data_IF_636912735688
#
_entry.id   IF_636912735688
#
_cell.length_a   1.000
_cell.length_b   1.000
_cell.length_c   1.000
_cell.angle_alpha   90.00
_cell.angle_beta   90.00
_cell.angle_gamma   90.00
#
_symmetry.space_group_name_H-M   'P 1'
#
loop_
_entity.id
_entity.type
_entity.pdbx_description
1 polymer ?
#
# COMPACT_ATOMS: atom_id res chain seq x y z
N UNK A 1 -18.54 6.71 9.23
CA UNK A 1 -19.59 6.36 10.25
C UNK A 1 -19.79 7.25 11.69
N UNK A 2 -20.34 6.86 12.39
CA UNK A 2 -20.78 7.26 14.04
C UNK A 2 -21.16 6.22 14.65
N UNK A 3 -19.71 5.88 15.88
CA UNK A 3 -20.07 4.91 16.34
C UNK A 3 -21.10 5.56 17.55
N UNK A 4 -21.49 4.41 18.34
CA UNK A 4 -22.42 4.60 19.88
C UNK A 4 -21.30 5.48 20.45
N UNK A 5 -21.66 6.70 21.23
CA UNK A 5 -20.65 7.16 22.38
C UNK A 5 -20.09 6.44 23.36
N UNK A 6 -20.28 5.36 23.69
CA UNK A 6 -19.77 4.23 24.22
C UNK A 6 -19.05 3.12 23.52
N UNK A 7 -18.38 3.64 22.53
CA UNK A 7 -17.50 2.81 21.65
C UNK A 7 -16.64 3.67 21.02
N UNK A 8 -15.47 3.34 21.49
CA UNK A 8 -14.15 3.96 20.58
C UNK A 8 -13.41 3.15 19.62
N UNK A 9 -13.20 3.29 18.42
CA UNK A 9 -12.42 2.85 17.43
C UNK A 9 -11.38 3.04 17.43
N UNK A 10 -10.37 2.02 17.80
CA UNK A 10 -8.97 2.04 17.20
C UNK A 10 -8.18 1.66 16.58
N UNK A 11 -7.24 2.10 15.67
CA UNK A 11 -6.53 2.02 15.05
C UNK A 11 -4.72 1.66 14.90
N UNK A 12 -4.98 0.14 15.51
CA UNK A 12 -3.67 0.20 15.56
C UNK A 12 -2.13 0.64 14.64
N UNK A 13 -2.45 0.67 13.49
CA UNK A 13 -1.42 0.95 12.37
C UNK A 13 -1.80 2.30 12.16
N UNK A 14 -0.95 3.46 11.50
CA UNK A 14 -0.67 4.71 11.30
C UNK A 14 0.05 4.53 10.40
N UNK A 15 -0.34 5.28 8.63
CA UNK A 15 1.13 5.23 7.71
C UNK A 15 1.87 3.91 7.51
N UNK A 16 1.32 2.91 7.68
CA UNK A 16 2.16 1.68 7.29
C UNK A 16 2.72 0.99 8.49
N UNK A 17 3.00 1.86 9.63
CA UNK A 17 3.90 1.26 10.58
C UNK A 17 2.71 1.00 11.84
N UNK A 18 2.94 0.46 12.80
CA UNK A 18 2.45 0.27 14.81
C UNK A 18 2.71 1.41 15.44
N UNK A 19 1.65 1.81 15.17
CA UNK A 19 1.50 3.04 16.44
C UNK A 19 0.76 2.44 17.92
N UNK A 20 0.19 1.55 17.82
CA UNK A 20 -0.80 1.05 18.98
C UNK A 20 -0.04 -0.55 19.15
N UNK A 21 0.97 -1.24 20.03
CA UNK A 21 1.32 -2.34 20.11
C UNK A 21 1.01 -2.84 20.61
N UNK A 22 0.03 -2.99 21.41
CA UNK A 22 -1.14 -3.56 22.74
C UNK A 22 -1.95 -3.96 21.95
N UNK A 23 -3.21 -3.07 21.14
CA UNK A 23 -3.74 -3.11 20.11
C UNK A 23 -4.12 -3.93 18.91
N UNK A 24 -2.48 -3.80 18.63
CA UNK A 24 -2.04 -4.98 17.27
C UNK A 24 -1.86 -6.27 17.72
N UNK A 25 -1.36 -5.98 18.79
CA UNK A 25 -1.07 -7.15 19.20
C UNK A 25 -2.23 -8.42 19.92
N UNK A 26 -3.75 -7.69 20.20
CA UNK A 26 -4.67 -8.07 20.74
C UNK A 26 -5.39 -8.40 19.62
N UNK A 27 -5.45 -7.86 18.30
CA UNK A 27 -6.03 -8.20 16.69
C UNK A 27 -5.25 -9.69 16.62
N UNK A 28 -4.15 -9.33 16.60
CA UNK A 28 -3.18 -10.20 15.92
C UNK A 28 -3.53 -11.83 17.03
N UNK A 29 -4.13 -11.95 18.03
CA UNK A 29 -4.00 -13.16 19.14
C UNK A 29 -5.10 -13.18 18.89
N UNK A 30 -6.44 -12.47 18.75
CA UNK A 30 -7.39 -12.97 17.99
C UNK A 30 -7.92 -13.53 16.91
N UNK A 31 -6.90 -13.45 16.07
CA UNK A 31 -6.80 -13.42 14.56
C UNK A 31 -6.32 -15.11 14.29
N UNK A 32 -5.40 -15.28 15.30
CA UNK A 32 -4.71 -16.56 15.42
C UNK A 32 -5.77 -17.83 16.14
N UNK A 33 -6.74 -16.80 17.38
CA UNK A 33 -7.16 -17.64 17.73
C UNK A 33 -8.39 -18.60 17.20
N UNK A 34 -8.90 -17.65 16.02
CA UNK A 34 -9.72 -18.39 14.70
C UNK A 34 -9.39 -19.18 14.30
N UNK A 35 -8.14 -19.37 14.08
CA UNK A 35 -7.51 -20.52 13.05
C UNK A 35 -7.26 -21.44 13.88
N UNK A 36 -7.72 -22.44 14.22
CA UNK A 36 -7.87 -23.48 14.64
C UNK A 36 -6.52 -24.61 14.55
N UNK A 37 -6.20 -23.66 13.35
CA UNK A 37 -4.68 -24.93 13.14
C UNK A 37 -3.46 -24.54 13.43
N UNK A 38 -3.03 -23.09 14.23
CA UNK A 38 -2.20 -22.95 14.32
C UNK A 38 -1.66 -23.55 15.72
N UNK A 39 -0.58 -24.44 15.08
CA UNK A 39 0.12 -25.41 16.63
C UNK A 39 1.54 -24.61 17.05
N UNK A 40 1.52 -25.02 18.06
CA UNK A 40 2.63 -25.00 18.65
C UNK A 40 4.37 -25.18 17.57
N UNK A 41 5.29 -24.43 17.72
CA UNK A 41 6.22 -24.17 16.90
C UNK A 41 5.87 -24.52 15.39
N UNK A 42 5.10 -23.29 14.83
CA UNK A 42 4.75 -23.02 13.08
C UNK A 42 6.01 -21.79 12.93
N UNK A 43 6.37 -21.81 11.75
CA UNK A 43 6.87 -20.51 11.49
C UNK A 43 6.23 -19.44 10.65
N UNK A 44 7.04 -18.39 11.11
CA UNK A 44 6.25 -16.99 10.67
C UNK A 44 7.24 -16.13 9.82
N UNK A 45 6.72 -15.72 8.58
CA UNK A 45 7.14 -15.06 7.90
C UNK A 45 6.22 -13.64 7.74
N UNK A 46 6.77 -12.07 7.16
CA UNK A 46 6.04 -11.37 7.34
C UNK A 46 6.72 -10.27 6.55
N UNK A 47 5.76 -10.01 6.15
CA UNK A 47 5.98 -8.68 5.14
C UNK A 47 5.87 -7.31 5.30
N UNK A 48 7.37 -7.07 6.15
CA UNK A 48 6.97 -5.20 6.56
C UNK A 48 7.40 -4.65 5.52
N UNK A 49 7.11 -3.19 5.88
CA UNK A 49 7.10 -2.08 4.62
C UNK A 49 8.27 -1.62 4.11
N UNK A 50 8.77 -0.83 3.74
CA UNK A 50 9.80 -0.63 2.81
C UNK A 50 10.25 0.62 3.76
N UNK A 51 11.08 1.66 3.83
CA UNK A 51 11.74 2.50 4.36
C UNK A 51 10.99 2.86 5.65
N UNK A 52 11.44 2.04 6.62
CA UNK A 52 11.17 2.16 7.96
C UNK A 52 11.90 1.94 8.85
N UNK A 53 12.03 2.59 9.72
CA UNK A 53 13.20 2.52 10.84
C UNK A 53 13.27 0.85 11.19
N UNK A 54 14.09 0.93 11.76
CA UNK A 54 14.83 -0.71 12.47
C UNK A 54 13.85 -0.96 13.62
N UNK A 55 13.48 0.50 14.57
CA UNK A 55 12.81 -0.13 15.68
C UNK A 55 11.22 -0.41 15.09
N UNK A 56 10.93 0.19 13.83
CA UNK A 56 9.40 -0.36 13.39
C UNK A 56 9.29 -1.60 12.97
N UNK A 57 10.83 -1.96 12.07
CA UNK A 57 10.72 -3.47 11.85
C UNK A 57 10.70 -4.44 12.41
N UNK A 58 11.23 -3.83 14.13
CA UNK A 58 11.34 -4.92 15.43
C UNK A 58 10.19 -4.84 15.85
N UNK A 59 9.22 -3.72 15.91
CA UNK A 59 7.73 -3.85 16.58
C UNK A 59 6.85 -4.85 15.46
N UNK A 60 7.25 -5.15 14.18
CA UNK A 60 6.84 -6.34 13.47
C UNK A 60 6.80 -7.98 13.94
N UNK A 61 8.00 -7.93 14.39
CA UNK A 61 8.79 -8.85 14.92
C UNK A 61 8.69 -9.57 16.07
N UNK A 62 8.66 -8.40 16.98
CA UNK A 62 8.02 -8.59 18.00
C UNK A 62 6.44 -8.82 18.23
N UNK A 63 5.89 -8.80 17.77
CA UNK A 63 4.13 -8.69 17.77
C UNK A 63 4.03 -9.86 17.61
N UNK A 64 5.33 -11.07 16.61
CA UNK A 64 4.36 -12.30 16.50
C UNK A 64 5.27 -13.07 17.91
N UNK A 65 6.48 -12.62 18.16
CA UNK A 65 7.92 -13.52 19.20
C UNK A 65 7.07 -13.48 20.36
N UNK A 66 6.50 -11.96 21.06
CA UNK A 66 5.48 -12.05 22.20
C UNK A 66 4.12 -12.24 21.97
N UNK A 67 3.47 -12.89 20.96
CA UNK A 67 2.44 -13.48 21.01
C UNK A 67 2.36 -15.12 21.73
N UNK A 68 0.94 -14.83 21.44
CA UNK A 68 0.50 -16.59 22.04
C UNK A 68 0.82 -17.72 21.19
N UNK A 69 1.41 -17.55 20.28
CA UNK A 69 1.60 -18.08 19.17
C UNK A 69 2.50 -19.40 19.06
N UNK A 70 3.74 -18.64 20.46
CA UNK A 70 4.84 -19.74 20.50
C UNK A 70 5.30 -19.94 19.37
N UNK A 71 5.79 -18.61 17.81
CA UNK A 71 6.57 -19.19 16.96
C UNK A 71 7.67 -20.15 17.24
N UNK A 72 8.42 -20.83 16.35
CA UNK A 72 9.33 -21.53 16.06
C UNK A 72 10.52 -20.40 15.75
N UNK A 73 9.96 -20.45 14.62
CA UNK A 73 11.07 -19.13 13.87
C UNK A 73 10.01 -18.06 13.26
N UNK A 74 10.62 -17.10 12.93
CA UNK A 74 10.02 -15.85 13.18
C UNK A 74 11.51 -15.30 11.89
N UNK A 75 10.50 -14.60 10.60
CA UNK A 75 11.50 -14.30 9.71
C UNK A 75 10.49 -12.50 8.76
N UNK A 76 11.64 -12.19 8.43
CA UNK A 76 10.85 -11.17 7.76
C UNK A 76 11.30 -10.66 6.39
N UNK A 77 10.79 -10.25 5.84
CA UNK A 77 10.96 -9.65 4.42
C UNK A 77 10.56 -8.56 3.57
N UNK A 78 11.41 -7.31 3.17
CA UNK A 78 10.68 -6.14 2.50
C UNK A 78 9.25 -6.63 1.63
N UNK A 79 8.47 -5.38 2.10
CA UNK A 79 7.21 -5.81 1.17
C UNK A 79 7.24 -5.58 -0.22
N UNK A 80 8.27 -4.91 -1.02
CA UNK A 80 8.39 -4.79 -2.63
C UNK A 80 9.32 -6.09 -3.22
N UNK A 81 10.32 -6.90 -2.45
CA UNK A 81 10.31 -8.12 -2.49
C UNK A 81 9.53 -9.11 -2.70
N UNK A 82 8.26 -9.26 -1.66
CA UNK A 82 7.39 -10.09 -1.58
C UNK A 82 6.72 -10.19 -2.87
N UNK A 83 6.09 -8.85 -2.94
CA UNK A 83 5.46 -8.37 -4.12
C UNK A 83 6.30 -8.86 -5.41
N UNK A 84 7.11 -8.25 -5.85
CA UNK A 84 7.51 -9.40 -6.97
C UNK A 84 7.91 -10.82 -6.93
N UNK A 85 7.70 -11.49 -6.08
CA UNK A 85 7.97 -12.83 -5.99
C UNK A 85 6.14 -13.02 -6.08
N UNK A 86 5.29 -12.73 -5.46
CA UNK A 86 3.72 -12.53 -5.66
C UNK A 86 3.45 -12.39 -7.17
N UNK A 87 4.09 -11.54 -8.13
CA UNK A 87 3.79 -11.42 -9.33
C UNK A 87 4.55 -12.44 -10.16
N UNK A 88 5.34 -13.42 -9.57
CA UNK A 88 5.95 -14.37 -10.25
C UNK A 88 7.44 -14.13 -11.34
N UNK A 89 7.55 -12.75 -10.09
CA UNK A 89 9.23 -11.95 -11.24
C UNK A 89 10.04 -13.14 -9.81
N UNK A 90 11.51 -13.40 -10.65
CA UNK A 90 12.43 -13.73 -9.83
C UNK A 90 13.46 -12.65 -9.59
N UNK A 91 13.37 -12.42 -8.46
CA UNK A 91 13.75 -11.63 -7.27
C UNK A 91 15.39 -11.36 -7.93
N UNK A 92 16.26 -12.99 -8.04
CA UNK A 92 17.53 -12.98 -7.61
C UNK A 92 18.13 -13.19 -10.08
N UNK A 93 17.33 -13.18 -10.70
CA UNK A 93 17.46 -13.06 -11.96
C UNK A 93 17.09 -11.65 -12.76
N UNK A 94 16.05 -11.19 -12.10
CA UNK A 94 16.06 -9.50 -12.34
C UNK A 94 17.39 -8.23 -11.78
N UNK A 95 17.13 -8.23 -13.18
CA UNK A 95 18.51 -7.12 -13.17
C UNK A 95 17.97 -5.22 -12.41
N UNK A 96 16.49 -5.22 -12.45
CA UNK A 96 15.81 -4.32 -12.00
C UNK A 96 14.46 -4.03 -12.23
N UNK A 97 13.35 -3.72 -11.27
CA UNK A 97 11.96 -3.93 -11.67
C UNK A 97 11.69 -2.29 -10.43
N UNK A 98 11.23 -1.91 -11.31
CA UNK A 98 10.18 -1.29 -9.99
C UNK A 98 8.73 -1.59 -9.85
N UNK A 99 8.66 -1.63 -8.41
CA UNK A 99 7.27 -1.98 -7.81
C UNK A 99 6.78 -0.41 -7.39
N UNK A 100 5.58 -0.11 -7.55
CA UNK A 100 4.47 1.38 -6.79
C UNK A 100 3.52 0.45 -6.44
N UNK A 101 3.67 -0.34 -4.96
CA UNK A 101 2.36 0.22 -4.15
C UNK A 101 1.72 0.90 -3.69
N UNK A 102 0.39 1.39 -4.31
CA UNK A 102 -0.54 2.19 -4.08
C UNK A 102 -1.58 1.36 -2.91
N UNK A 103 -0.98 1.60 -1.61
CA UNK A 103 -2.05 0.93 -0.40
C UNK A 103 -3.14 2.10 -0.03
N UNK A 104 -3.80 1.83 1.22
CA UNK A 104 -5.20 2.66 1.87
C UNK A 104 -4.30 3.89 1.89
N UNK A 105 -3.32 3.79 2.91
CA UNK A 105 -2.60 5.07 3.79
C UNK A 105 -1.12 5.78 3.19
N UNK A 106 -0.34 4.57 2.77
CA UNK A 106 0.72 4.46 1.87
C UNK A 106 1.01 4.29 0.46
N UNK A 107 2.16 4.73 -0.16
CA UNK A 107 2.21 4.63 -1.25
C UNK A 107 4.02 4.39 -1.42
N UNK A 108 4.33 2.76 -1.58
CA UNK A 108 5.88 2.30 -1.20
C UNK A 108 5.93 2.03 -2.48
N UNK A 109 7.64 2.69 -2.83
CA UNK A 109 8.26 2.58 -4.09
C UNK A 109 9.34 2.11 -3.60
N UNK A 110 9.39 0.56 -4.84
CA UNK A 110 10.57 -0.52 -4.51
C UNK A 110 11.52 -0.28 -5.49
N UNK A 111 12.70 -0.42 -5.55
CA UNK A 111 13.37 -0.92 -7.12
C UNK A 111 13.94 -2.14 -6.38
N UNK A 112 13.81 -3.32 -7.00
CA UNK A 112 13.94 -4.57 -6.77
C UNK A 112 15.34 -5.19 -8.22
N UNK A 113 16.09 -5.77 -7.33
CA UNK A 113 16.98 -6.56 -8.35
C UNK A 113 18.15 -7.04 -7.74
N UNK A 114 18.94 -7.96 -8.54
CA UNK A 114 20.06 -8.66 -7.71
C UNK A 114 20.05 -9.37 -6.68
N UNK A 115 18.20 -9.68 -6.29
CA UNK A 115 18.43 -10.48 -5.29
C UNK A 115 17.90 -9.72 -4.29
N UNK A 116 17.72 -8.75 -4.01
CA UNK A 116 16.94 -8.18 -2.90
C UNK A 116 16.64 -6.06 -3.57
N UNK A 117 16.64 -5.77 -2.17
CA UNK A 117 16.03 -4.26 -2.66
C UNK A 117 17.26 -3.19 -2.63
N UNK A 118 17.23 -2.32 -3.97
CA UNK A 118 18.44 -1.88 -4.35
C UNK A 118 17.96 -0.15 -3.62
N UNK A 119 16.56 0.37 -4.25
CA UNK A 119 16.20 1.67 -3.36
C UNK A 119 14.76 1.44 -2.71
N UNK A 120 14.19 2.23 -2.20
CA UNK A 120 13.27 2.32 -1.76
C UNK A 120 12.77 4.16 -0.88
N UNK A 121 11.41 4.19 -1.20
CA UNK A 121 10.85 5.44 -0.79
C UNK A 121 9.43 4.92 -0.39
N UNK A 122 8.99 5.64 1.02
CA UNK A 122 7.47 5.28 1.28
C UNK A 122 6.88 6.97 1.60
N UNK A 123 5.90 6.80 0.83
CA UNK A 123 5.13 8.25 0.72
C UNK A 123 3.82 7.99 1.50
N UNK A 124 3.63 9.36 2.62
CA UNK A 124 2.72 8.85 3.46
C UNK A 124 1.46 9.59 2.56
N UNK A 125 1.26 9.27 1.21
CA UNK A 125 -0.14 9.14 0.29
C UNK A 125 -0.76 7.99 -0.39
N UNK A 126 -1.84 7.78 0.25
CA UNK A 126 -2.58 6.69 -0.24
C UNK A 126 -4.44 6.83 -0.59
N UNK A 127 -4.93 6.00 -0.80
CA UNK A 127 -6.59 6.25 -0.96
C UNK A 127 -7.60 6.74 -0.24
N UNK A 128 -6.79 6.76 1.31
CA UNK A 128 -7.26 7.64 2.53
C UNK A 128 -6.88 8.97 2.46
N UNK A 129 -5.76 9.42 1.15
CA UNK A 129 -5.38 10.84 1.34
C UNK A 129 -5.74 11.15 0.11
N UNK A 130 -6.31 10.62 -1.01
CA UNK A 130 -7.49 10.88 -2.13
C UNK A 130 -9.16 11.20 -1.25
N UNK A 131 -9.26 10.29 -0.51
CA UNK A 131 -10.66 9.98 -0.16
C UNK A 131 -11.16 11.63 0.77
N UNK A 132 -9.88 12.17 1.84
CA UNK A 132 -9.98 13.37 1.95
C UNK A 132 -9.55 14.77 1.42
N UNK A 133 -9.07 14.28 0.22
CA UNK A 133 -9.42 15.39 -0.90
C UNK A 133 -10.30 15.67 -1.66
N UNK A 134 -11.32 14.97 -2.12
CA UNK A 134 -12.38 14.69 -2.63
C UNK A 134 -13.41 15.03 -1.36
N UNK A 135 -13.54 14.40 -0.42
CA UNK A 135 -14.05 15.35 0.74
C UNK A 135 -14.05 17.23 1.05
N UNK A 136 -12.99 17.11 0.73
CA UNK A 136 -12.56 18.59 1.26
C UNK A 136 -13.04 19.43 -0.21
N UNK A 137 -12.69 18.80 -1.26
CA UNK A 137 -13.49 19.44 -2.83
C UNK A 137 -14.98 19.83 -2.54
N UNK A 138 -15.79 18.81 -2.05
CA UNK A 138 -17.10 18.79 -1.83
C UNK A 138 -17.38 20.17 -0.75
N UNK A 139 -16.81 19.82 0.15
CA UNK A 139 -17.23 20.61 1.39
C UNK A 139 -17.11 22.07 0.53
N UNK A 140 -15.75 22.32 0.22
CA UNK A 140 -15.45 24.09 -0.65
C UNK A 140 -16.20 24.52 -1.86
N UNK A 141 -16.76 23.26 -2.76
CA UNK A 141 -17.31 24.07 -4.26
C UNK A 141 -18.27 23.77 -3.96
N UNK A 142 -18.97 22.95 -3.00
CA UNK A 142 -20.82 22.52 -2.81
C UNK A 142 -21.12 23.02 -1.41
N UNK A 143 -20.65 23.68 -0.73
CA UNK A 143 -21.05 23.75 0.74
C UNK A 143 -21.77 22.31 1.39
N UNK A 144 -21.37 21.57 1.22
CA UNK A 144 -21.86 19.96 1.66
C UNK A 144 -20.73 19.37 1.87
N UNK A 145 -21.20 18.36 2.80
CA UNK A 145 -20.46 17.38 4.02
C UNK A 145 -20.81 15.85 3.55
N UNK A 146 -19.70 15.33 2.89
CA UNK A 146 -19.83 13.98 2.59
C UNK A 146 -19.16 13.13 3.41
N UNK A 147 -19.73 11.48 4.02
CA UNK A 147 -18.97 10.58 4.54
C UNK A 147 -17.26 10.03 3.50
N UNK A 148 -16.36 9.26 4.56
CA UNK A 148 -16.10 9.21 3.79
C UNK A 148 -15.53 7.76 3.05
N UNK A 149 -16.79 6.55 2.95
CA UNK A 149 -17.56 6.06 2.37
C UNK A 149 -18.42 6.67 0.88
N UNK A 150 -18.55 7.61 1.48
CA UNK A 150 -19.16 8.24 -0.22
C UNK A 150 -17.85 8.58 -1.30
N UNK A 151 -17.12 9.30 -0.20
CA UNK A 151 -15.61 10.00 -1.40
C UNK A 151 -15.25 8.53 -1.89
N UNK A 152 -14.76 7.78 -1.18
CA UNK A 152 -14.48 6.69 -1.77
C UNK A 152 -14.96 5.93 -3.09
N UNK A 153 -16.27 5.78 -2.44
CA UNK A 153 -17.20 5.98 -3.82
C UNK A 153 -16.75 6.44 -5.16
N UNK A 154 -16.77 7.67 -5.08
CA UNK A 154 -16.84 8.84 -6.07
C UNK A 154 -15.57 8.21 -6.76
N UNK A 155 -14.29 8.47 -5.93
CA UNK A 155 -12.82 8.30 -6.38
C UNK A 155 -12.99 6.56 -7.11
N UNK A 156 -13.24 5.71 -6.72
CA UNK A 156 -13.76 4.51 -7.05
C UNK A 156 -14.30 4.60 -8.64
N UNK A 157 -15.49 5.39 -8.79
CA UNK A 157 -16.17 5.59 -9.81
C UNK A 157 -15.65 6.25 -10.66
N UNK A 158 -15.00 7.55 -10.67
CA UNK A 158 -14.57 8.05 -11.79
C UNK A 158 -13.13 8.09 -12.07
N UNK A 159 -12.04 7.35 -11.55
CA UNK A 159 -10.67 6.93 -11.72
C UNK A 159 -9.94 8.40 -11.44
N UNK A 160 -8.99 8.21 -12.46
CA UNK A 160 -7.89 9.07 -12.61
C UNK A 160 -8.00 10.12 -13.87
N UNK A 161 -8.03 9.12 -15.15
CA UNK A 161 -8.51 9.34 -15.97
C UNK A 161 -9.65 8.95 -16.62
N UNK A 162 -10.59 9.71 -17.34
CA UNK A 162 -11.56 9.80 -17.51
C UNK A 162 -12.08 10.10 -19.06
N UNK A 163 -12.83 9.45 -20.04
CA UNK A 163 -13.64 9.82 -21.07
C UNK A 163 -14.59 10.98 -20.63
N UNK A 164 -14.74 11.65 -21.96
CA UNK A 164 -15.51 12.95 -22.47
C UNK A 164 -16.27 13.29 -20.58
N UNK A 165 -15.76 14.50 -20.36
CA UNK A 165 -16.35 14.95 -18.89
C UNK A 165 -17.59 15.33 -18.32
N UNK A 166 -18.64 14.45 -18.97
CA UNK A 166 -20.02 14.93 -17.96
C UNK A 166 -20.08 14.06 -16.92
N UNK A 167 -19.57 12.67 -16.67
CA UNK A 167 -19.95 11.62 -16.01
C UNK A 167 -20.07 12.75 -14.32
N UNK A 168 -21.08 11.91 -13.96
CA UNK A 168 -21.39 12.65 -12.55
C UNK A 168 -22.00 11.59 -11.64
N UNK A 169 -22.36 11.81 -10.68
CA UNK A 169 -22.81 10.75 -9.34
C UNK A 169 -23.40 11.50 -8.52
N UNK A 170 -24.70 11.49 -7.91
CA UNK A 170 -25.60 12.47 -7.23
C UNK A 170 -25.22 10.73 -5.51
N UNK A 171 -25.05 11.87 -5.07
CA UNK A 171 -24.72 11.78 -3.69
C UNK A 171 -25.31 12.35 -2.27
N UNK A 172 -25.47 11.10 -1.28
CA UNK A 172 -26.54 11.84 -0.23
C UNK A 172 -25.13 12.75 0.76
N UNK A 173 -25.32 13.84 1.71
CA UNK A 173 -25.04 14.36 2.81
C UNK A 173 -25.65 15.22 3.44
N UNK A 174 -24.85 16.27 3.79
CA UNK A 174 -25.48 17.21 5.07
C UNK A 174 -24.95 18.48 4.23
N UNK A 175 -26.51 19.46 3.96
CA UNK A 175 -25.91 20.52 3.00
C UNK A 175 -25.53 21.50 4.67
N UNK A 176 -24.20 22.39 4.48
CA UNK A 176 -24.01 22.93 5.75
C UNK A 176 -24.36 24.57 5.94
N UNK A 177 -25.19 24.98 4.91
CA UNK A 177 -25.48 26.34 4.93
C UNK A 177 -27.22 25.88 5.70
N UNK A 178 -28.09 25.09 4.79
CA UNK A 178 -28.97 24.79 5.67
C UNK A 178 -29.23 24.02 6.81
N UNK A 179 -28.00 22.48 6.81
CA UNK A 179 -27.66 22.08 7.98
C UNK A 179 -28.73 20.35 7.95
N UNK A 180 -29.32 20.68 7.11
CA UNK A 180 -30.05 19.46 7.12
C UNK A 180 -29.73 18.30 5.59
N UNK A 181 -29.75 17.01 5.40
CA UNK A 181 -29.24 16.35 4.92
C UNK A 181 -29.96 16.24 2.88
N UNK A 182 -29.19 16.31 2.24
CA UNK A 182 -29.75 16.39 1.06
C UNK A 182 -29.06 15.65 -0.15
N UNK A 183 -29.86 15.72 -1.76
CA UNK A 183 -28.87 15.01 -2.12
C UNK A 183 -28.24 15.92 -3.25
N UNK A 184 -26.43 15.44 -3.76
CA UNK A 184 -25.64 16.25 -4.34
C UNK A 184 -25.17 15.67 -5.75
N UNK A 185 -25.11 16.27 -6.68
CA UNK A 185 -24.84 15.86 -8.14
C UNK A 185 -23.30 16.71 -8.10
N UNK A 186 -22.30 15.41 -7.89
CA UNK A 186 -20.88 15.46 -7.77
C UNK A 186 -20.14 15.41 -9.49
N UNK A 187 -19.63 16.22 -9.99
CA UNK A 187 -19.15 15.77 -11.49
C UNK A 187 -18.12 14.69 -11.54
N UNK A 188 -17.16 14.46 -12.33
CA UNK A 188 -16.37 13.73 -12.31
C UNK A 188 -14.95 14.30 -12.69
N UNK A 189 -14.87 15.42 -13.45
CA UNK A 189 -14.27 16.25 -13.17
C UNK A 189 -13.34 17.00 -12.09
N UNK A 190 -14.37 17.23 -11.20
CA UNK A 190 -14.11 18.13 -9.63
C UNK A 190 -13.52 16.90 -8.54
N UNK A 191 -13.89 15.57 -9.04
CA UNK A 191 -13.36 14.44 -8.20
C UNK A 191 -11.74 14.09 -8.35
N UNK A 192 -11.57 14.16 -10.14
CA UNK A 192 -10.18 14.43 -10.37
C UNK A 192 -9.04 15.31 -10.25
N UNK A 193 -9.67 16.44 -10.46
CA UNK A 193 -9.26 17.53 -9.75
C UNK A 193 -8.48 17.67 -8.33
N UNK A 194 -9.45 17.21 -7.35
CA UNK A 194 -9.38 16.84 -6.07
C UNK A 194 -7.83 15.86 -5.85
N UNK A 195 -7.93 14.97 -6.86
CA UNK A 195 -6.79 14.14 -6.40
C UNK A 195 -5.30 14.41 -7.32
N UNK A 196 -5.31 15.65 -7.72
CA UNK A 196 -4.32 16.17 -9.14
C UNK A 196 -3.10 15.71 -8.03
N UNK A 197 -3.07 16.62 -7.42
CA UNK A 197 -1.95 17.33 -6.28
C UNK A 197 -0.95 16.10 -5.98
N UNK A 198 -1.80 15.34 -5.16
CA UNK A 198 -1.55 14.08 -4.63
C UNK A 198 -0.97 13.24 -5.66
N UNK A 199 -1.39 13.27 -6.91
CA UNK A 199 -1.03 12.16 -8.00
C UNK A 199 0.55 12.98 -8.93
N UNK A 200 0.58 13.94 -9.06
CA UNK A 200 1.79 14.62 -8.76
C UNK A 200 2.71 14.24 -8.06
N UNK A 201 2.62 14.70 -6.76
CA UNK A 201 3.68 14.18 -5.97
C UNK A 201 4.01 12.54 -6.09
N UNK A 202 3.14 11.91 -6.03
CA UNK A 202 3.49 10.48 -6.27
C UNK A 202 4.24 10.60 -7.75
N UNK A 203 3.95 10.68 -8.57
CA UNK A 203 4.61 10.39 -10.01
C UNK A 203 5.84 11.38 -9.67
N UNK A 204 6.19 12.41 -8.96
CA UNK A 204 7.40 13.14 -9.20
C UNK A 204 8.35 12.26 -8.33
N UNK A 205 7.92 11.57 -7.09
CA UNK A 205 8.87 11.12 -6.49
C UNK A 205 9.29 9.38 -7.12
N UNK A 206 8.43 8.91 -8.17
CA UNK A 206 9.16 7.73 -9.10
C UNK A 206 10.14 8.22 -9.54
N UNK A 207 9.89 9.08 -10.51
CA UNK A 207 11.02 9.86 -11.41
C UNK A 207 12.03 10.29 -10.43
N UNK A 208 12.33 10.87 -9.25
CA UNK A 208 13.74 11.53 -8.54
C UNK A 208 14.07 9.78 -8.29
N UNK A 209 12.86 8.96 -7.62
CA UNK A 209 13.48 7.77 -7.40
C UNK A 209 14.69 6.80 -8.26
N UNK A 210 13.93 6.77 -9.99
CA UNK A 210 14.60 6.44 -10.62
C UNK A 210 15.69 6.97 -11.19
N UNK A 211 16.23 8.45 -11.37
CA UNK A 211 16.79 9.34 -11.76
C UNK A 211 18.14 8.72 -10.31
N UNK A 212 18.01 8.36 -9.43
CA UNK A 212 18.77 8.06 -8.31
C UNK A 212 18.96 6.27 -8.35
N UNK A 213 18.69 5.73 -9.03
CA UNK A 213 18.69 4.16 -8.99
C UNK A 213 20.21 4.14 -10.04
N UNK A 214 21.11 2.94 -9.60
CA UNK A 214 22.31 3.14 -10.72
C UNK A 214 21.90 2.69 -12.22
N UNK A 215 22.84 2.98 -12.95
CA UNK A 215 22.49 3.11 -13.76
C UNK A 215 22.21 1.60 -15.11
N UNK A 216 22.35 0.68 -14.68
CA UNK A 216 21.94 -0.83 -14.86
C UNK A 216 20.65 -1.42 -14.72
N UNK A 217 20.49 -0.81 -12.91
CA UNK A 217 19.30 -0.95 -12.58
C UNK A 217 18.26 -0.24 -13.29
N UNK A 218 18.33 1.26 -13.73
CA UNK A 218 17.50 2.12 -14.41
C UNK A 218 17.47 1.60 -15.60
N UNK A 219 18.17 1.20 -16.51
CA UNK A 219 18.10 0.26 -17.88
C UNK A 219 17.28 -0.43 -17.56
N UNK A 220 17.47 -1.48 -16.85
CA UNK A 220 16.48 -2.31 -16.76
C UNK A 220 15.35 -2.20 -16.36
N UNK A 221 14.49 -1.38 -15.58
CA UNK A 221 13.30 -0.40 -15.44
C UNK A 221 12.83 0.10 -16.31
N UNK A 222 13.39 0.31 -17.39
CA UNK A 222 12.96 1.54 -18.64
C UNK A 222 13.15 0.54 -19.42
N UNK A 223 12.83 -0.96 -19.51
CA UNK A 223 13.11 -2.25 -20.04
C UNK A 223 11.42 -2.96 -20.20
N UNK A 224 11.82 -3.26 -18.78
CA UNK A 224 10.63 -4.39 -17.84
C UNK A 224 9.60 -3.19 -17.60
N UNK A 225 9.55 -1.73 -17.66
CA UNK A 225 8.20 -0.51 -17.28
C UNK A 225 8.32 -1.00 -15.35
N UNK A 226 7.44 -0.31 -15.07
CA UNK A 226 6.60 -0.09 -13.82
C UNK A 226 5.36 -0.74 -13.24
N UNK A 227 5.68 -1.60 -12.49
CA UNK A 227 4.78 -3.07 -11.71
C UNK A 227 3.83 -2.20 -10.44
N UNK A 228 2.70 -2.28 -10.62
CA UNK A 228 1.50 -1.46 -9.97
C UNK A 228 1.19 -2.89 -8.93
N UNK A 229 0.80 -2.24 -7.76
CA UNK A 229 0.19 -3.31 -6.47
C UNK A 229 -0.24 -2.21 -5.76
N UNK A 230 -1.20 -3.21 -4.19
CA UNK A 230 -1.80 -2.46 -3.86
C UNK A 230 -2.98 -1.73 -4.36
N UNK A 231 -4.64 -2.04 -3.58
CA UNK A 231 -5.37 -2.10 -3.93
C UNK A 231 -6.60 -1.00 -4.37
N UNK A 232 -5.30 0.20 -4.73
CA UNK A 232 -5.61 1.74 -4.91
C UNK A 232 -4.65 1.17 -6.90
N UNK A 233 -4.29 0.45 -7.04
CA UNK A 233 -4.05 0.31 -7.95
C UNK A 233 -5.09 -0.34 -9.19
N UNK A 234 -5.99 -0.70 -8.79
CA UNK A 234 -7.12 -0.63 -9.49
C UNK A 234 -8.27 0.33 -10.09
N UNK A 235 -7.84 1.78 -9.43
CA UNK A 235 -8.13 2.66 -9.70
C UNK A 235 -8.43 3.17 -11.55
N UNK A 236 -9.82 3.32 -11.79
CA UNK A 236 -9.11 3.56 -13.82
C UNK A 236 -8.34 4.44 -14.27
N UNK A 237 -7.61 4.14 -15.01
CA UNK A 237 -6.78 5.06 -15.78
C UNK A 237 -5.25 5.29 -15.03
N UNK A 238 -5.05 4.79 -13.47
CA UNK A 238 -4.21 5.05 -12.71
C UNK A 238 -3.00 4.41 -13.85
N UNK A 239 -3.00 3.61 -14.12
CA UNK A 239 -2.10 2.93 -14.98
C UNK A 239 -1.53 3.97 -16.18
N UNK A 240 -2.61 4.43 -16.85
CA UNK A 240 -2.12 5.45 -18.03
C UNK A 240 -1.54 6.61 -17.77
N UNK A 241 -2.24 6.94 -16.53
CA UNK A 241 -2.02 8.07 -15.75
C UNK A 241 0.01 8.30 -15.91
N UNK A 242 0.05 7.48 -14.64
CA UNK A 242 1.32 7.38 -14.58
C UNK A 242 2.24 6.85 -15.78
N UNK A 243 1.89 6.11 -16.67
CA UNK A 243 3.02 5.84 -17.88
C UNK A 243 3.05 7.07 -18.92
N UNK A 244 1.62 8.13 -18.94
CA UNK A 244 1.74 9.53 -19.95
C UNK A 244 2.59 10.39 -18.96
N UNK A 245 2.42 10.39 -17.80
CA UNK A 245 3.89 11.39 -17.11
C UNK A 245 5.17 11.03 -16.88
N UNK A 246 5.37 9.83 -16.83
CA UNK A 246 7.03 8.82 -16.56
C UNK A 246 7.62 8.69 -17.58
N UNK A 247 6.67 8.38 -19.01
CA UNK A 247 7.24 7.58 -20.25
C UNK A 247 7.75 6.53 -20.00
N UNK A 248 7.81 5.42 -18.48
CA UNK A 248 8.19 3.99 -18.40
C UNK A 248 6.60 3.02 -19.04
N UNK A 249 6.48 2.12 -19.41
CA UNK A 249 5.92 1.02 -19.52
C UNK A 249 4.87 0.71 -18.12
N UNK A 250 3.94 0.57 -17.97
CA UNK A 250 3.19 -0.01 -16.46
C UNK A 250 2.15 -1.02 -17.05
N UNK A 251 2.34 -1.83 -15.78
CA UNK A 251 1.87 -2.95 -15.58
C UNK A 251 0.52 -2.90 -14.31
N UNK A 252 -0.54 -3.03 -14.22
CA UNK A 252 -1.37 -3.39 -13.33
C UNK A 252 -1.07 -4.80 -12.89
N UNK A 253 -0.69 -5.84 -11.45
CA UNK A 253 -0.78 -7.03 -10.91
C UNK A 253 -2.38 -7.46 -11.16
N UNK A 254 -1.88 -8.76 -11.54
CA UNK A 254 -3.75 -9.70 -11.80
C UNK A 254 -4.30 -9.45 -10.50
N UNK A 255 -3.51 -9.44 -9.37
CA UNK A 255 -4.06 -9.22 -8.04
C UNK A 255 -3.43 -8.05 -7.13
N UNK A 256 -3.83 -6.84 -7.54
CA UNK A 256 -2.22 -6.09 -7.02
C UNK A 256 -2.59 -5.43 -5.22
N UNK A 257 -4.09 -6.09 -4.70
CA UNK A 257 -3.99 -6.18 -3.29
C UNK A 257 -3.40 -7.24 -2.76
N UNK A 258 -3.20 -8.24 -3.35
CA UNK A 258 -2.93 -9.61 -2.83
C UNK A 258 -1.62 -10.00 -3.09
N UNK A 259 -0.86 -9.27 -3.86
CA UNK A 259 0.61 -9.72 -4.41
C UNK A 259 1.71 -9.93 -3.36
N UNK A 260 1.57 -9.19 -2.06
CA UNK A 260 2.13 -9.34 -1.04
C UNK A 260 2.18 -10.91 -0.40
N UNK A 261 0.86 -10.69 0.10
CA UNK A 261 0.53 -12.31 0.96
C UNK A 261 0.87 -13.46 -0.41
N UNK A 262 0.78 -13.36 -1.56
CA UNK A 262 1.25 -14.38 -2.69
C UNK A 262 2.87 -14.53 -2.47
N UNK A 263 3.32 -13.79 -2.67
CA UNK A 263 4.89 -13.81 -2.77
C UNK A 263 5.35 -14.70 -1.45
N UNK A 264 4.42 -14.34 0.08
CA UNK A 264 5.15 -15.34 1.22
C UNK A 264 4.83 -16.15 0.95
N UNK A 265 3.72 -16.33 0.54
CA UNK A 265 3.09 -17.57 0.17
C UNK A 265 3.98 -18.49 -1.04
N UNK A 266 4.40 -18.17 -1.78
CA UNK A 266 5.49 -18.56 -3.14
C UNK A 266 6.75 -19.26 -1.74
N UNK A 267 7.07 -18.06 -1.06
CA UNK A 267 8.38 -18.04 -0.45
C UNK A 267 8.52 -19.18 1.10
N UNK A 268 7.14 -19.67 1.37
CA UNK A 268 6.79 -20.60 2.73
C UNK A 268 7.24 -21.72 1.76
N UNK A 269 6.65 -22.12 0.60
CA UNK A 269 6.89 -23.69 -0.24
C UNK A 269 7.97 -22.91 -1.17
N UNK A 270 8.76 -22.68 -0.86
CA UNK A 270 10.31 -23.14 -1.44
C UNK A 270 11.40 -22.54 -0.80
N UNK A 271 12.31 -23.61 -0.89
CA UNK A 271 12.85 -23.50 0.69
C UNK A 271 14.20 -22.60 -0.46
N UNK A 272 14.77 -22.32 -1.43
CA UNK A 272 15.34 -21.19 -2.21
C UNK A 272 14.78 -19.43 -2.32
N UNK A 273 13.20 -19.77 -2.24
CA UNK A 273 12.98 -18.42 -1.86
C UNK A 273 13.11 -17.68 -0.08
N UNK A 274 12.88 -18.89 0.49
CA UNK A 274 12.85 -18.49 2.14
C UNK A 274 14.19 -17.85 2.12
N UNK A 275 15.30 -18.58 2.02
CA UNK A 275 16.78 -17.97 2.21
C UNK A 275 16.55 -16.19 1.45
N UNK A 276 15.70 -15.66 1.62
CA UNK A 276 15.47 -14.24 0.90
C UNK A 276 15.30 -13.55 2.11
N UNK A 277 14.35 -13.77 2.70
CA UNK A 277 13.80 -13.76 4.66
C UNK A 277 14.69 -14.25 5.58
N UNK A 278 15.22 -12.99 6.63
CA UNK A 278 15.86 -13.03 7.20
C UNK A 278 15.14 -12.92 8.71
N UNK A 279 16.07 -13.63 10.09
CA UNK A 279 15.82 -13.30 11.30
C UNK A 279 16.34 -11.82 11.96
N UNK A 280 15.28 -11.33 12.72
CA UNK A 280 15.85 -10.20 13.45
C UNK A 280 16.95 -10.22 14.54
N UNK A 281 16.81 -11.85 14.62
CA UNK A 281 18.51 -12.60 16.17
C UNK A 281 19.50 -12.42 15.47
N UNK A 282 19.66 -12.40 13.94
CA UNK A 282 20.74 -13.33 12.92
C UNK A 282 21.57 -12.22 13.17
N UNK A 283 22.97 -12.64 13.89
CA UNK A 283 23.86 -11.24 14.02
C UNK A 283 24.57 -11.20 12.72
N UNK A 284 24.22 -12.13 11.53
CA UNK A 284 25.04 -11.24 10.69
C UNK A 284 23.94 -10.35 9.87
N UNK A 285 22.40 -10.04 10.24
CA UNK A 285 21.84 -9.50 9.82
C UNK A 285 22.08 -7.45 10.02
N UNK A 286 22.99 -7.44 11.07
CA UNK A 286 23.77 -5.89 11.35
C UNK A 286 24.76 -5.55 10.01
N UNK A 287 25.46 -6.83 9.63
CA UNK A 287 26.30 -6.51 8.33
C UNK A 287 25.97 -6.18 7.10
N UNK A 288 24.31 -6.49 6.78
CA UNK A 288 23.71 -6.69 5.37
C UNK A 288 23.33 -5.00 5.09
N UNK A 289 23.75 -4.48 5.44
CA UNK A 289 22.90 -2.90 5.50
C UNK A 289 24.85 -2.09 4.29
#
# INVERSE_FOLDING_TARGET
EKTPPDIQVQFPMENGVISRFNDMQYLLQNLLKKERRFTRGSEYLIAVPTDVTEVEKRAFFDLVVHSTAKAKEVSIVERGVAQCIGMGIDVRKTKGMLIVDFGAATTELSVVGSGGMVLNKMLKIGGMTFDVAVQNMVRRNYDFLIGRQTAEALRKRFGVLGGNGKASMVVAGRNLVVGVPRYQEIPSSAVRAAMKESLETCTSQIGQLIERTPPEVARSIRKNGICLTGGVSRLPGLDRYIEAVTGYPVHVAAKPDLCAVEGLRRMINSKELKKISYSMLDENYRWIR
#
